data_IF_477379265177
#
_entry.id   IF_477379265177
#
_cell.length_a   1.000
_cell.length_b   1.000
_cell.length_c   1.000
_cell.angle_alpha   90.00
_cell.angle_beta   90.00
_cell.angle_gamma   90.00
#
_symmetry.space_group_name_H-M   'P 1'
#
loop_
_entity.id
_entity.type
_entity.pdbx_description
1 polymer ?
#
# COMPACT_ATOMS: atom_id res chain seq x y z
N UNK A 1 -15.14 10.74 0.94
CA UNK A 1 -14.86 10.00 2.13
C UNK A 1 -14.18 9.71 3.53
N UNK A 2 -12.79 10.26 3.38
CA UNK A 2 -11.95 10.50 4.31
C UNK A 2 -11.76 11.11 5.08
N UNK A 3 -12.34 12.41 4.38
CA UNK A 3 -12.79 13.92 5.75
C UNK A 3 -13.96 13.51 6.06
N UNK A 4 -14.70 12.78 5.80
CA UNK A 4 -16.43 13.09 6.07
C UNK A 4 -16.08 11.85 7.55
N UNK A 5 -15.34 10.90 7.27
CA UNK A 5 -15.96 9.77 8.41
C UNK A 5 -14.57 9.59 9.33
N UNK A 6 -14.46 10.30 10.43
CA UNK A 6 -13.45 10.23 11.52
C UNK A 6 -12.84 9.10 11.56
N UNK A 7 -14.11 7.98 12.21
CA UNK A 7 -13.36 6.66 12.37
C UNK A 7 -12.45 6.26 11.08
N UNK A 8 -12.53 6.11 9.77
CA UNK A 8 -11.47 6.00 8.81
C UNK A 8 -10.42 6.62 9.22
N UNK A 9 -10.38 8.00 9.28
CA UNK A 9 -9.46 9.13 9.52
C UNK A 9 -8.42 8.42 10.10
N UNK A 10 -9.02 7.98 11.78
CA UNK A 10 -8.08 7.67 12.53
C UNK A 10 -7.33 5.90 12.40
N UNK A 11 -7.60 5.03 11.43
CA UNK A 11 -7.04 3.74 11.12
C UNK A 11 -5.73 4.03 10.20
N UNK A 12 -4.50 3.52 10.04
CA UNK A 12 -3.66 3.58 9.91
C UNK A 12 -3.25 3.43 8.35
N UNK A 13 -4.45 2.35 7.87
CA UNK A 13 -4.43 1.97 6.70
C UNK A 13 -5.23 3.24 5.86
N UNK A 14 -5.72 3.64 6.00
CA UNK A 14 -6.51 4.81 5.20
C UNK A 14 -5.98 6.11 5.69
N UNK A 15 -4.76 6.41 6.33
CA UNK A 15 -3.90 7.20 6.05
C UNK A 15 -3.02 7.16 5.30
N UNK A 16 -2.22 6.19 5.12
CA UNK A 16 -1.33 5.54 4.15
C UNK A 16 -2.49 5.40 2.76
N UNK A 17 -3.39 5.03 2.17
CA UNK A 17 -4.22 4.83 0.88
C UNK A 17 -4.11 6.24 0.82
N UNK A 18 -4.70 7.33 1.75
CA UNK A 18 -5.08 8.40 1.17
C UNK A 18 -3.31 9.46 0.68
N UNK A 19 -2.48 8.81 1.44
CA UNK A 19 -0.97 9.14 0.80
C UNK A 19 -0.44 8.43 -0.65
N UNK A 20 -0.76 7.84 -0.65
CA UNK A 20 -0.74 7.41 -2.14
C UNK A 20 -1.52 7.84 -3.21
N UNK A 21 -2.81 8.15 -2.86
CA UNK A 21 -3.51 8.90 -3.46
C UNK A 21 -3.17 10.06 -4.15
N UNK A 22 -2.41 10.85 -2.95
CA UNK A 22 -1.87 11.90 -2.74
C UNK A 22 -1.08 12.19 -3.50
N UNK A 23 -0.09 11.33 -3.82
CA UNK A 23 1.28 10.82 -4.97
C UNK A 23 0.81 10.60 -6.35
N UNK A 24 -0.21 9.86 -6.54
CA UNK A 24 -0.68 9.56 -7.90
C UNK A 24 -0.88 10.83 -7.96
N UNK A 25 -2.06 11.31 -7.31
CA UNK A 25 -2.32 12.43 -7.71
C UNK A 25 -1.38 14.06 -8.22
N UNK A 26 -0.31 13.99 -7.51
CA UNK A 26 0.98 14.91 -8.20
C UNK A 26 1.55 14.15 -9.05
N UNK A 27 1.65 12.96 -9.66
CA UNK A 27 2.40 12.78 -10.88
C UNK A 27 1.47 12.81 -11.99
N UNK A 28 0.28 12.83 -11.90
CA UNK A 28 -1.31 13.09 -13.09
C UNK A 28 -0.59 14.28 -13.28
N UNK A 29 -0.79 15.22 -11.90
CA UNK A 29 -1.14 17.06 -12.33
C UNK A 29 0.19 17.15 -13.31
N UNK A 30 1.02 16.59 -12.91
CA UNK A 30 2.36 17.06 -13.61
C UNK A 30 2.50 16.78 -14.88
N UNK A 31 1.82 16.17 -15.27
CA UNK A 31 2.10 14.93 -16.99
C UNK A 31 0.75 16.12 -17.42
N UNK A 32 -0.72 16.11 -16.69
CA UNK A 32 -1.69 16.63 -17.25
C UNK A 32 -1.42 18.42 -17.75
N UNK A 33 -0.41 18.86 -17.02
CA UNK A 33 -0.29 20.41 -17.38
C UNK A 33 1.03 20.56 -18.30
N UNK A 34 1.65 19.84 -18.32
CA UNK A 34 2.51 19.35 -19.82
C UNK A 34 2.14 18.98 -20.99
N UNK A 35 1.70 18.07 -21.03
CA UNK A 35 0.45 17.66 -21.94
C UNK A 35 -0.16 18.99 -22.46
N UNK A 36 -1.00 19.87 -21.59
CA UNK A 36 -1.83 20.61 -21.64
C UNK A 36 -0.98 22.07 -22.03
N UNK A 37 0.37 22.00 -21.93
CA UNK A 37 1.07 23.23 -22.66
C UNK A 37 1.81 22.39 -24.01
N UNK A 38 1.96 21.60 -24.25
CA UNK A 38 2.31 20.84 -25.58
C UNK A 38 0.75 21.14 -26.56
N UNK A 39 -0.16 20.53 -26.04
CA UNK A 39 -1.25 20.80 -27.12
C UNK A 39 -2.04 21.95 -27.65
N UNK A 40 -1.89 23.30 -26.64
CA UNK A 40 -1.66 24.87 -26.92
C UNK A 40 -0.45 25.30 -27.58
N UNK A 41 0.70 24.66 -27.81
CA UNK A 41 1.60 24.68 -28.11
C UNK A 41 2.68 26.09 -27.36
N UNK A 42 1.96 25.88 -25.94
CA UNK A 42 2.49 27.44 -25.28
C UNK A 42 4.31 26.19 -24.48
N UNK A 43 4.96 27.37 -24.59
CA UNK A 43 6.52 26.98 -24.02
C UNK A 43 6.66 27.14 -22.37
N UNK A 44 6.61 25.98 -22.01
CA UNK A 44 7.23 26.09 -20.35
C UNK A 44 8.34 26.63 -20.07
N UNK A 45 8.62 27.44 -19.56
CA UNK A 45 9.95 27.77 -18.56
C UNK A 45 10.77 26.59 -17.79
N UNK A 46 11.93 27.18 -17.84
CA UNK A 46 12.56 25.53 -17.28
C UNK A 46 12.54 25.55 -16.21
N UNK A 47 12.48 26.51 -15.27
CA UNK A 47 11.86 26.41 -13.88
C UNK A 47 10.51 25.78 -13.75
N UNK A 48 9.63 25.46 -14.82
CA UNK A 48 8.36 24.90 -14.79
C UNK A 48 9.16 23.54 -15.05
N UNK A 49 9.69 22.95 -15.60
CA UNK A 49 10.31 21.86 -16.44
C UNK A 49 10.48 20.99 -15.39
N UNK A 50 11.83 21.69 -14.89
CA UNK A 50 12.51 21.34 -13.64
C UNK A 50 11.49 20.94 -12.30
N UNK A 51 10.94 21.65 -12.42
CA UNK A 51 9.97 21.38 -11.23
C UNK A 51 8.77 20.19 -11.10
N UNK A 52 7.84 20.19 -12.31
CA UNK A 52 7.43 19.21 -13.04
C UNK A 52 7.83 17.74 -12.68
N UNK A 53 9.22 17.87 -13.73
CA UNK A 53 9.92 16.66 -13.38
C UNK A 53 10.33 16.09 -12.10
N UNK A 54 10.77 16.79 -11.24
CA UNK A 54 11.22 16.55 -9.93
C UNK A 54 9.62 16.24 -9.15
N UNK A 55 8.33 16.83 -9.62
CA UNK A 55 7.25 16.32 -8.72
C UNK A 55 7.07 15.22 -9.12
N UNK A 56 7.13 14.51 -10.66
CA UNK A 56 6.77 13.40 -11.53
C UNK A 56 7.56 12.28 -10.76
N UNK A 57 9.04 12.41 -10.51
CA UNK A 57 9.72 11.61 -10.21
C UNK A 57 9.52 11.28 -9.01
N UNK A 58 9.94 12.26 -7.75
CA UNK A 58 10.06 12.09 -6.53
C UNK A 58 8.25 11.48 -6.54
N UNK A 59 7.53 11.92 -6.58
CA UNK A 59 6.24 11.46 -6.48
C UNK A 59 5.97 9.84 -6.62
N UNK A 60 6.94 9.01 -7.38
CA UNK A 60 7.21 7.72 -8.32
C UNK A 60 7.84 7.35 -7.02
N UNK A 61 8.95 7.47 -6.28
CA UNK A 61 9.62 7.30 -5.33
C UNK A 61 8.63 7.26 -4.38
N UNK A 62 8.00 8.05 -3.50
CA UNK A 62 7.29 8.59 -2.63
C UNK A 62 6.21 7.59 -2.49
N UNK A 63 5.69 7.43 -3.95
CA UNK A 63 4.45 5.52 -4.02
C UNK A 63 4.60 4.46 -3.41
N UNK A 64 6.84 3.96 -4.37
CA UNK A 64 7.01 2.69 -3.70
C UNK A 64 7.24 2.75 -2.08
N UNK A 65 7.25 3.81 -1.64
CA UNK A 65 7.53 3.78 0.09
C UNK A 65 6.26 4.03 0.56
N UNK A 66 4.98 4.21 0.08
CA UNK A 66 4.04 3.75 1.00
C UNK A 66 3.52 2.54 0.44
N UNK A 67 3.75 1.69 -0.42
CA UNK A 67 3.14 0.34 -1.34
C UNK A 67 3.66 -0.33 0.39
N UNK A 68 4.89 -0.08 0.09
CA UNK A 68 5.83 -0.88 1.45
C UNK A 68 5.18 -0.74 3.12
N UNK A 69 5.12 1.02 3.12
CA UNK A 69 4.28 0.87 4.33
C UNK A 69 2.86 0.41 4.50
N UNK A 70 2.10 -0.09 3.61
CA UNK A 70 0.92 -0.74 3.64
C UNK A 70 1.64 -2.25 3.26
N UNK A 71 2.15 -2.79 2.87
CA UNK A 71 2.58 -4.06 3.01
C UNK A 71 2.77 -4.35 4.23
N UNK A 72 4.18 -3.73 5.32
CA UNK A 72 4.50 -4.07 6.96
C UNK A 72 2.99 -3.33 7.55
N UNK A 73 2.53 -2.37 7.33
CA UNK A 73 0.73 -2.43 7.98
C UNK A 73 0.14 -3.65 8.48
N UNK A 74 -0.39 -4.35 7.42
CA UNK A 74 -0.75 -5.36 7.23
C UNK A 74 -0.13 -6.59 7.60
N UNK A 75 0.86 -6.67 7.72
CA UNK A 75 2.13 -7.96 7.76
C UNK A 75 1.88 -8.09 9.90
N UNK A 76 2.29 -6.87 9.99
CA UNK A 76 1.84 -6.31 11.84
C UNK A 76 0.39 -6.96 12.02
N UNK A 77 -0.72 -6.53 11.34
CA UNK A 77 -1.97 -7.01 11.80
C UNK A 77 -2.20 -7.87 11.43
N UNK A 78 -1.87 -9.32 10.83
CA UNK A 78 -2.10 -10.51 10.70
C UNK A 78 -0.94 -11.41 11.71
N UNK A 79 0.47 -10.56 11.99
CA UNK A 79 1.08 -11.13 12.93
C UNK A 79 0.62 -11.13 14.40
N UNK A 80 -0.10 -9.82 14.51
CA UNK A 80 -0.74 -9.64 15.83
C UNK A 80 -2.15 -10.59 16.20
N UNK A 81 -2.88 -10.26 15.24
CA UNK A 81 -3.70 -11.73 14.83
C UNK A 81 -3.75 -13.14 15.02
N UNK A 82 -2.25 -13.36 14.53
CA UNK A 82 -1.97 -14.91 15.15
C UNK A 82 -1.65 -14.91 16.60
N UNK A 83 -0.98 -13.87 16.90
CA UNK A 83 -0.09 -14.39 18.31
C UNK A 83 -1.56 -13.51 19.26
N UNK A 84 -2.41 -13.25 19.26
CA UNK A 84 -3.45 -11.97 20.21
C UNK A 84 -4.30 -12.30 19.65
N UNK A 85 -5.48 -13.37 19.22
CA UNK A 85 -6.17 -13.44 18.80
C UNK A 85 -7.67 -12.43 19.40
N UNK A 86 -7.57 -12.56 20.28
CA UNK A 86 -8.90 -11.33 21.41
C UNK A 86 -8.79 -10.25 20.96
N UNK A 87 -6.88 -9.61 21.01
CA UNK A 87 -7.16 -8.29 20.23
C UNK A 87 -7.75 -7.47 18.39
N UNK A 88 -7.63 -8.29 18.19
CA UNK A 88 -8.20 -8.08 16.62
C UNK A 88 -8.59 -7.12 16.63
N UNK A 89 -9.49 -6.03 17.25
CA UNK A 89 -10.39 -4.93 17.03
C UNK A 89 -9.51 -3.78 17.31
N UNK A 90 -9.01 -3.40 17.59
CA UNK A 90 -8.10 -1.90 17.52
C UNK A 90 -6.51 -1.73 17.55
N UNK A 91 -6.32 -0.68 16.48
CA UNK A 91 -4.51 -0.71 15.88
C UNK A 91 -4.28 0.17 17.51
N UNK A 92 -3.23 -0.37 18.09
CA UNK A 92 -2.67 0.67 19.60
C UNK A 92 -1.87 1.95 18.84
N UNK A 93 -2.31 2.61 19.97
CA UNK A 93 -2.01 4.13 19.95
C UNK A 93 -0.64 4.23 19.55
N UNK A 94 0.73 3.46 20.28
CA UNK A 94 2.12 3.50 19.93
C UNK A 94 2.30 3.04 18.32
N UNK A 95 1.52 2.01 17.79
CA UNK A 95 1.37 1.86 16.17
C UNK A 95 0.76 2.71 15.42
N UNK A 96 0.14 3.58 15.86
CA UNK A 96 -0.21 4.83 15.42
C UNK A 96 0.88 5.65 15.29
N UNK A 97 1.13 6.30 16.28
CA UNK A 97 2.33 7.05 16.11
C UNK A 97 3.21 6.66 15.49
N UNK A 98 4.18 5.76 15.43
CA UNK A 98 4.96 5.19 14.47
C UNK A 98 4.75 5.48 13.02
N UNK A 99 3.17 5.00 13.07
CA UNK A 99 3.35 4.76 11.17
C UNK A 99 2.94 6.69 10.80
N UNK A 100 2.26 7.16 11.67
CA UNK A 100 2.32 9.03 11.56
C UNK A 100 3.52 9.20 11.13
N UNK A 101 4.79 9.03 12.39
CA UNK A 101 5.57 9.80 12.10
C UNK A 101 6.49 9.32 11.24
N UNK A 102 6.01 7.37 10.12
CA UNK A 102 7.50 7.25 9.20
C UNK A 102 6.23 8.09 7.97
N UNK A 103 5.11 8.20 7.78
CA UNK A 103 4.46 8.93 6.53
C UNK A 103 5.02 10.40 6.52
N UNK A 104 4.66 11.17 7.57
CA UNK A 104 5.44 12.49 7.84
C UNK A 104 6.80 12.40 7.19
N UNK A 105 7.77 11.51 7.85
CA UNK A 105 9.12 12.13 7.63
C UNK A 105 9.28 11.48 6.19
N UNK A 106 8.49 10.76 5.19
CA UNK A 106 8.44 10.60 3.70
C UNK A 106 7.82 11.54 2.99
N UNK A 107 6.71 12.05 3.62
CA UNK A 107 6.36 13.35 2.72
C UNK A 107 8.00 14.45 3.50
N UNK A 108 8.29 14.49 4.77
CA UNK A 108 9.80 15.70 4.25
C UNK A 108 11.22 15.23 3.26
N UNK A 109 11.19 13.72 3.31
CA UNK A 109 12.03 13.56 2.29
C UNK A 109 11.74 13.68 0.99
N UNK A 110 10.19 13.72 0.82
CA UNK A 110 10.51 14.32 -0.40
C UNK A 110 10.16 15.78 -0.63
N UNK A 111 10.02 16.81 0.00
CA UNK A 111 10.23 17.76 -0.22
C UNK A 111 11.71 17.76 -0.02
N UNK A 112 12.64 17.17 0.96
CA UNK A 112 13.70 17.57 0.89
C UNK A 112 14.90 17.26 -0.39
N UNK A 113 13.94 16.31 -1.08
CA UNK A 113 14.62 15.86 -2.41
C UNK A 113 13.91 16.32 -3.73
N UNK A 114 12.87 17.26 -3.74
CA UNK A 114 12.10 18.08 -4.61
C UNK A 114 13.15 19.35 -4.40
N UNK A 115 13.61 20.02 -3.45
CA UNK A 115 14.50 21.16 -3.42
C UNK A 115 16.10 20.44 -4.16
N UNK A 116 16.59 19.37 -3.98
CA UNK A 116 17.31 19.44 -5.28
C UNK A 116 17.40 18.52 -6.22
N UNK A 117 16.51 18.16 -6.54
CA UNK A 117 16.29 18.43 -8.08
C UNK A 117 15.97 19.77 -8.66
N UNK A 118 15.12 20.63 -7.85
CA UNK A 118 15.32 21.94 -8.27
C UNK A 118 16.65 23.03 -8.64
N UNK A 119 17.69 22.40 -7.53
CA UNK A 119 19.45 23.06 -7.55
C UNK A 119 20.37 22.48 -7.82
N UNK A 120 20.30 21.04 -8.01
CA UNK A 120 21.16 20.39 -8.78
C UNK A 120 20.88 19.25 -9.35
N UNK A 121 20.31 18.67 -9.26
CA UNK A 121 20.07 18.04 -10.41
C UNK A 121 18.73 17.88 -11.38
N UNK A 122 18.22 17.67 -11.94
CA UNK A 122 16.82 18.07 -13.25
C UNK A 122 16.36 16.99 -13.56
N UNK A 123 15.55 17.47 -14.56
CA UNK A 123 14.44 15.97 -15.65
C UNK A 123 13.96 17.08 -16.72
N UNK A 124 14.06 16.16 -17.92
CA UNK A 124 13.17 16.77 -19.35
C UNK A 124 11.94 16.20 -18.98
N UNK A 125 11.48 17.09 -19.75
CA UNK A 125 10.17 16.59 -20.28
C UNK A 125 10.44 15.71 -22.14
N UNK A 126 9.64 15.19 -22.36
CA UNK A 126 9.87 14.50 -23.85
C UNK A 126 8.85 14.45 -24.15
N UNK A 127 8.40 15.18 -25.28
CA UNK A 127 6.86 15.01 -25.81
C UNK A 127 7.00 14.46 -26.31
N UNK A 128 7.63 13.14 -27.18
CA UNK A 128 7.61 12.13 -28.26
C UNK A 128 6.83 10.58 -27.55
N UNK A 129 7.51 10.36 -25.93
CA UNK A 129 6.43 9.57 -24.93
C UNK A 129 5.62 10.25 -24.00
N UNK A 130 5.35 12.13 -23.96
CA UNK A 130 4.36 12.09 -23.07
C UNK A 130 5.09 12.27 -21.73
N UNK A 131 6.20 12.36 -21.25
CA UNK A 131 6.98 11.79 -20.08
C UNK A 131 8.16 12.85 -19.56
N UNK A 132 7.97 12.67 -18.05
CA UNK A 132 9.34 12.80 -17.95
C UNK A 132 10.78 12.35 -17.15
N UNK A 133 11.78 12.08 -17.56
CA UNK A 133 12.63 11.53 -17.34
C UNK A 133 14.04 12.38 -16.73
N UNK A 134 14.97 11.61 -16.14
CA UNK A 134 16.31 12.05 -15.99
C UNK A 134 17.16 13.31 -17.04
N UNK A 135 17.76 14.17 -16.28
CA UNK A 135 18.59 15.03 -17.64
C UNK A 135 19.95 14.67 -17.47
N UNK A 136 20.91 14.69 -17.97
CA UNK A 136 22.34 13.92 -18.63
C UNK A 136 22.93 14.69 -17.54
N UNK A 137 23.37 15.30 -15.83
CA UNK A 137 23.93 15.66 -15.39
C UNK A 137 24.36 14.25 -14.55
N UNK A 138 25.41 14.80 -13.73
CA UNK A 138 26.14 13.66 -12.99
C UNK A 138 25.15 13.64 -11.51
N UNK A 139 24.75 14.50 -10.96
CA UNK A 139 23.65 14.06 -9.87
C UNK A 139 22.57 13.53 -10.21
N UNK A 140 22.13 14.06 -11.19
CA UNK A 140 20.68 13.02 -12.01
C UNK A 140 21.37 11.61 -12.34
N UNK A 141 22.48 11.35 -12.81
CA UNK A 141 22.83 9.42 -12.41
C UNK A 141 22.92 9.33 -11.43
N UNK A 142 23.48 9.77 -10.26
CA UNK A 142 23.95 9.27 -9.23
C UNK A 142 22.43 9.16 -8.23
N UNK A 143 21.54 9.97 -8.68
CA UNK A 143 20.30 9.70 -7.75
C UNK A 143 19.68 8.49 -8.32
N UNK A 144 19.58 8.29 -10.26
CA UNK A 144 19.06 7.36 -10.50
C UNK A 144 19.59 6.04 -10.02
N UNK A 145 20.80 6.21 -9.78
CA UNK A 145 21.66 4.62 -9.52
C UNK A 145 21.42 4.46 -8.31
N UNK A 146 21.02 5.39 -7.51
CA UNK A 146 20.16 5.21 -6.28
C UNK A 146 18.75 4.51 -5.62
N UNK A 147 18.06 5.51 -6.73
CA UNK A 147 16.23 4.96 -6.98
C UNK A 147 16.35 3.53 -7.63
N UNK A 148 17.41 3.22 -8.36
CA UNK A 148 16.84 1.84 -8.77
C UNK A 148 17.47 0.74 -7.45
N UNK A 149 18.46 1.23 -6.69
CA UNK A 149 18.14 0.01 -5.87
C UNK A 149 17.04 0.08 -4.63
N UNK A 150 16.85 0.93 -4.61
CA UNK A 150 15.26 1.27 -3.51
C UNK A 150 14.07 0.94 -4.38
N UNK A 151 13.82 0.99 -5.53
CA UNK A 151 12.82 0.31 -6.54
C UNK A 151 12.80 -0.83 -6.62
N UNK A 152 13.97 -1.35 -6.52
CA UNK A 152 14.15 -2.99 -6.30
C UNK A 152 13.97 -3.19 -4.75
N UNK A 153 14.88 -3.36 -3.52
CA UNK A 153 14.56 -3.14 -2.45
C UNK A 153 13.42 -3.26 -1.80
N UNK A 154 12.37 -1.92 -2.26
CA UNK A 154 11.22 -1.91 -0.88
C UNK A 154 10.18 -2.83 -1.83
N UNK A 155 10.07 -3.18 -2.73
CA UNK A 155 9.07 -3.76 -3.66
C UNK A 155 9.58 -5.40 -3.13
N UNK A 156 10.80 -5.87 -3.39
CA UNK A 156 11.15 -7.37 -2.86
C UNK A 156 10.81 -7.30 -1.32
N UNK A 157 11.38 -6.49 -0.39
CA UNK A 157 10.65 -6.58 0.94
C UNK A 157 9.04 -6.43 1.05
N UNK A 158 8.02 -5.87 0.33
CA UNK A 158 6.87 -6.00 0.55
C UNK A 158 6.28 -7.56 -0.19
N UNK A 159 6.94 -7.95 -1.33
CA UNK A 159 6.24 -9.12 -1.80
C UNK A 159 7.03 -9.96 -0.26
N UNK A 160 8.05 -10.35 0.22
CA UNK A 160 8.32 -10.99 1.56
C UNK A 160 7.25 -10.78 2.91
N UNK A 161 6.55 -9.39 3.07
CA UNK A 161 5.57 -9.39 3.92
C UNK A 161 4.14 -10.16 3.22
N UNK A 162 3.98 -9.86 2.49
CA UNK A 162 3.06 -10.83 1.74
C UNK A 162 3.15 -12.04 1.68
N UNK A 163 3.85 -12.46 1.00
CA UNK A 163 4.43 -13.95 1.25
C UNK A 163 4.23 -14.27 3.13
N UNK A 164 5.06 -13.84 3.60
CA UNK A 164 4.84 -14.37 4.92
C UNK A 164 3.60 -14.16 5.70
N UNK A 165 2.70 -13.31 5.33
CA UNK A 165 0.69 -12.94 5.86
C UNK A 165 0.49 -14.39 5.08
N UNK A 166 0.49 -14.90 4.16
CA UNK A 166 0.08 -16.03 3.20
C UNK A 166 0.54 -17.66 3.98
N UNK A 167 1.75 -17.13 4.02
CA UNK A 167 2.07 -18.31 5.49
C UNK A 167 1.30 -18.29 7.12
N UNK A 168 1.35 -17.06 7.38
CA UNK A 168 1.11 -17.39 8.49
C UNK A 168 -0.75 -17.61 8.60
N UNK A 169 -1.21 -17.20 7.61
CA UNK A 169 -3.15 -17.34 7.05
C UNK A 169 -2.76 -19.10 6.80
N UNK A 170 -2.42 -19.87 6.48
CA UNK A 170 -2.53 -20.98 5.87
C UNK A 170 -2.11 -21.39 7.38
N UNK A 171 -1.68 -21.30 8.43
CA UNK A 171 -1.38 -21.68 9.83
C UNK A 171 -2.57 -21.87 10.65
N UNK A 172 -3.21 -20.31 10.73
CA UNK A 172 -4.34 -19.94 11.11
C UNK A 172 -5.44 -20.91 10.74
N UNK A 173 -5.59 -20.89 9.19
CA UNK A 173 -6.52 -21.40 9.03
C UNK A 173 -6.53 -23.43 8.93
N UNK A 174 -5.46 -23.76 9.32
CA UNK A 174 -5.59 -25.43 10.17
C UNK A 174 -5.56 -24.74 11.40
N UNK A 175 -5.17 -23.98 12.44
CA UNK A 175 -5.44 -24.25 13.88
C UNK A 175 -6.82 -24.39 13.92
N UNK A 176 -8.30 -22.92 12.87
CA UNK A 176 -9.67 -22.91 12.89
C UNK A 176 -9.73 -24.82 12.41
N UNK A 177 -9.48 -25.57 11.42
CA UNK A 177 -9.97 -26.33 10.58
C UNK A 177 -9.14 -27.22 11.98
N UNK A 178 -8.35 -27.42 12.41
CA UNK A 178 -8.21 -28.09 13.84
C UNK A 178 -9.46 -28.33 14.67
N UNK A 179 -9.74 -27.57 15.26
CA UNK A 179 -10.68 -27.06 16.55
C UNK A 179 -11.90 -27.20 15.72
N UNK A 180 -12.15 -27.45 14.60
CA UNK A 180 -13.84 -27.73 14.47
C UNK A 180 -13.76 -29.31 13.63
N UNK A 181 -12.92 -30.29 13.90
CA UNK A 181 -12.69 -31.50 14.35
C UNK A 181 -13.71 -31.54 15.45
N UNK A 182 -14.96 -31.35 15.44
CA UNK A 182 -16.19 -32.03 16.83
C UNK A 182 -16.05 -33.21 16.65
N UNK A 183 -16.00 -33.32 18.45
CA UNK A 183 -15.83 -34.95 18.43
C UNK A 183 -17.60 -35.58 17.94
N UNK A 184 -17.31 -36.77 17.33
CA UNK A 184 -18.40 -37.80 16.69
C UNK A 184 -19.00 -38.20 18.14
N UNK A 185 -19.95 -37.67 18.33
CA UNK A 185 -21.30 -38.20 19.16
C UNK A 185 -22.42 -36.90 18.43
N UNK A 186 -22.30 -36.86 17.21
CA UNK A 186 -23.56 -36.01 16.14
C UNK A 186 -24.79 -36.87 16.75
N UNK A 187 -24.72 -37.47 17.44
CA UNK A 187 -26.09 -38.14 17.91
C UNK A 187 -26.97 -37.41 18.75
N UNK A 188 -26.36 -36.53 19.80
CA UNK A 188 -26.28 -35.28 21.17
C UNK A 188 -27.58 -34.67 20.47
N UNK A 189 -26.80 -33.55 19.07
CA UNK A 189 -27.28 -32.24 18.75
C UNK A 189 -28.39 -32.54 18.05
N UNK A 190 -28.84 -33.93 17.61
CA UNK A 190 -30.06 -34.24 16.29
C UNK A 190 -31.28 -34.07 17.36
N UNK A 191 -31.12 -34.95 18.97
CA UNK A 191 -32.59 -34.41 19.99
C UNK A 191 -32.98 -33.02 19.98
N UNK A 192 -31.74 -32.00 20.18
CA UNK A 192 -32.53 -31.03 20.53
C UNK A 192 -32.73 -29.63 19.61
N UNK A 193 -32.33 -29.79 18.53
CA UNK A 193 -33.12 -29.32 17.00
C UNK A 193 -34.30 -29.67 16.63
N UNK A 194 -34.98 -30.39 17.13
CA UNK A 194 -36.27 -31.02 16.03
C UNK A 194 -37.27 -29.74 17.02
N UNK A 195 -36.81 -28.70 18.07
CA UNK A 195 -37.61 -28.40 18.47
C UNK A 195 -37.50 -27.03 18.10
N UNK A 196 -36.96 -26.37 17.15
CA UNK A 196 -36.87 -24.66 17.20
C UNK A 196 -37.65 -24.62 15.45
N UNK A 197 -38.58 -23.97 15.11
CA UNK A 197 -39.78 -24.33 14.00
C UNK A 197 -38.75 -23.38 12.62
N UNK A 198 -37.38 -22.54 13.27
CA UNK A 198 -36.81 -22.13 12.04
C UNK A 198 -35.59 -23.06 11.13
N UNK A 199 -35.79 -22.76 9.79
CA UNK A 199 -34.63 -23.75 8.87
C UNK A 199 -34.05 -22.45 8.38
N UNK A 200 -32.98 -22.66 8.96
CA UNK A 200 -31.97 -21.74 8.20
C UNK A 200 -30.99 -22.81 7.49
N UNK A 201 -31.19 -22.78 5.84
CA UNK A 201 -30.08 -23.40 5.28
C UNK A 201 -28.74 -22.51 5.14
N UNK A 202 -28.23 -23.09 5.79
CA UNK A 202 -26.59 -23.08 5.74
C UNK A 202 -26.23 -24.23 4.24
N UNK A 203 -25.62 -23.11 3.46
CA UNK A 203 -25.60 -23.98 2.17
C UNK A 203 -23.58 -23.76 2.62
N UNK A 204 -23.31 -25.19 3.03
CA UNK A 204 -21.76 -24.72 3.37
C UNK A 204 -21.43 -25.59 1.97
N UNK A 205 -20.65 -24.61 0.95
CA UNK A 205 -19.75 -25.51 -0.10
C UNK A 205 -18.51 -25.89 0.42
N UNK A 206 -18.21 -27.49 0.24
CA UNK A 206 -17.48 -28.27 0.65
C UNK A 206 -16.92 -28.47 -0.75
N UNK A 207 -15.44 -27.99 -1.26
CA UNK A 207 -14.91 -28.36 -2.43
C UNK A 207 -14.76 -29.97 -2.36
N UNK A 208 -15.43 -30.77 -3.51
CA UNK A 208 -15.18 -32.28 -3.61
C UNK A 208 -13.90 -32.12 -4.76
N UNK A 209 -13.23 -33.51 -4.30
CA UNK A 209 -12.11 -33.90 -5.01
C UNK A 209 -10.63 -33.73 -4.36
N UNK A 210 -10.30 -34.01 -3.66
CA UNK A 210 -8.64 -34.77 -3.79
C UNK A 210 -8.69 -36.22 -3.51
N UNK A 211 -9.20 -36.91 -4.19
CA UNK A 211 -8.24 -38.56 -4.31
C UNK A 211 -9.33 -38.88 -5.51
N UNK A 212 -7.88 -39.17 -6.05
CA UNK A 212 -7.64 -40.32 -7.15
C UNK A 212 -5.99 -40.36 -6.89
#
# INVERSE_FOLDING_TARGET
VFIIYKNLRNRILYRIMLSIALSDFLQLFAIFQFTFYEYFGWKASEFSKKFASGVYIIAWDHLIVQHFLLALNRLIIFVRAFYFPTSFKEESPSERLSFNFFLILSWLIMGALQILFMTICGGIWDSETVGFFYDDSACSEKYRELEFYFTIAFPAISICCYVAIIFILKKVGIFYKKEFYFPESLESLQSDLQSFPVKLKFTVFFPESLNS
#
